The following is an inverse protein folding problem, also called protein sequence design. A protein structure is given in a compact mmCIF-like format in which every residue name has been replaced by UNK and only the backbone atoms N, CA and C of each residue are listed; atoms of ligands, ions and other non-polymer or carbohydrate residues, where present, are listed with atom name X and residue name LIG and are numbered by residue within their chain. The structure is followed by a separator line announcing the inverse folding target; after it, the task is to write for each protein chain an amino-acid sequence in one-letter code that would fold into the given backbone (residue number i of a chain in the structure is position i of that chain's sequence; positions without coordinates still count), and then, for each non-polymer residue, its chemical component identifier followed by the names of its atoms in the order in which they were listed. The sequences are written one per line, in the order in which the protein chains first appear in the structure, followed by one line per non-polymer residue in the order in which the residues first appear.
data_IF_687542173671
#
_entry.id   IF_687542173671
#
_cell.length_a   1.000
_cell.length_b   1.000
_cell.length_c   1.000
_cell.angle_alpha   90.00
_cell.angle_beta   90.00
_cell.angle_gamma   90.00
#
_symmetry.space_group_name_H-M   'P 1'
#
loop_
_entity.id
_entity.type
_entity.pdbx_description
1 polymer ?
#
# COMPACT_ATOMS: atom_id res chain seq x y z
N UNK A 1 -11.41 -16.64 20.54
CA UNK A 1 -10.72 -16.07 19.14
C UNK A 1 -11.35 -15.39 18.21
N UNK A 2 -12.66 -14.82 18.09
CA UNK A 2 -13.03 -14.06 17.54
C UNK A 2 -12.87 -12.38 17.75
N UNK A 3 -12.74 -12.32 19.29
CA UNK A 3 -12.14 -10.62 19.37
C UNK A 3 -10.72 -10.23 19.31
N UNK A 4 -9.68 -11.29 19.48
CA UNK A 4 -8.91 -11.09 18.83
C UNK A 4 -8.89 -10.96 17.32
N UNK A 5 -9.46 -11.85 16.92
CA UNK A 5 -9.17 -11.44 15.22
C UNK A 5 -9.70 -10.42 14.32
N UNK A 6 -10.68 -9.91 15.55
CA UNK A 6 -11.56 -8.77 15.08
C UNK A 6 -10.82 -7.21 15.11
N UNK A 7 -10.13 -7.52 16.30
CA UNK A 7 -9.08 -6.67 16.37
C UNK A 7 -7.57 -6.44 16.05
N UNK A 8 -7.26 -7.74 15.14
CA UNK A 8 -6.36 -7.68 14.17
C UNK A 8 -6.88 -6.99 12.92
N UNK A 9 -7.78 -7.54 12.15
CA UNK A 9 -8.65 -6.67 11.21
C UNK A 9 -8.57 -5.59 11.12
N UNK A 10 -9.72 -5.14 12.04
CA UNK A 10 -9.38 -3.35 12.95
C UNK A 10 -8.07 -2.54 12.87
N UNK A 11 -6.97 -3.29 13.29
CA UNK A 11 -5.71 -2.95 13.27
C UNK A 11 -5.21 -2.42 11.62
N UNK A 12 -4.93 -3.77 10.84
CA UNK A 12 -4.65 -3.93 9.63
C UNK A 12 -5.96 -2.68 8.50
N UNK A 13 -6.90 -2.63 8.77
CA UNK A 13 -7.73 -2.02 8.27
C UNK A 13 -7.16 -0.44 8.65
N UNK A 14 -6.78 0.21 9.96
CA UNK A 14 -6.46 1.17 10.26
C UNK A 14 -5.43 1.45 9.80
N UNK A 15 -4.50 0.54 9.65
CA UNK A 15 -2.86 0.87 8.61
C UNK A 15 -3.33 1.18 7.65
N UNK A 16 -4.01 0.65 6.83
CA UNK A 16 -4.02 0.59 5.44
C UNK A 16 -4.69 2.01 4.98
N UNK A 17 -5.97 2.20 5.45
CA UNK A 17 -6.37 3.60 5.82
C UNK A 17 -5.49 4.58 5.71
N UNK A 18 -4.82 4.59 6.86
CA UNK A 18 -3.55 5.76 7.38
C UNK A 18 -2.24 5.64 5.89
N UNK A 19 -1.90 4.57 5.86
CA UNK A 19 -1.11 4.62 4.19
C UNK A 19 -1.90 5.17 3.36
N UNK A 20 -2.50 4.87 2.94
CA UNK A 20 -3.49 5.46 2.10
C UNK A 20 -3.68 6.76 1.62
N UNK A 21 -4.26 7.23 3.25
CA UNK A 21 -3.97 9.09 3.42
C UNK A 21 -2.37 9.23 2.71
N UNK A 22 -1.60 9.04 3.51
CA UNK A 22 -0.38 9.56 3.29
C UNK A 22 0.28 9.38 1.60
N UNK A 23 -0.51 8.07 0.76
CA UNK A 23 0.11 7.99 -0.55
C UNK A 23 -0.93 8.68 -1.26
N UNK A 24 -2.03 9.31 -1.39
CA UNK A 24 -2.61 10.45 -1.95
C UNK A 24 -1.99 11.60 -1.73
N UNK A 25 -1.37 11.68 -0.31
CA UNK A 25 -0.64 13.71 0.41
C UNK A 25 0.66 13.27 -0.70
N UNK A 26 1.28 12.22 -0.63
CA UNK A 26 2.49 12.06 -0.88
C UNK A 26 2.41 12.61 -2.88
N UNK A 27 1.10 11.48 -3.52
CA UNK A 27 1.48 12.13 -4.67
C UNK A 27 1.20 13.73 -5.84
N UNK A 28 0.26 13.85 -4.73
CA UNK A 28 -0.25 15.05 -4.67
C UNK A 28 1.08 16.21 -4.63
N UNK A 29 1.84 16.18 -3.63
CA UNK A 29 2.83 16.50 -3.04
C UNK A 29 4.47 16.66 -4.22
N UNK A 30 4.40 15.66 -5.03
CA UNK A 30 5.24 15.17 -5.55
C UNK A 30 5.23 15.27 -7.60
N UNK A 31 3.97 15.35 -7.72
CA UNK A 31 3.47 14.77 -8.47
C UNK A 31 2.75 16.15 -9.28
N UNK A 32 3.39 17.03 -10.68
CA UNK A 32 3.06 17.90 -11.06
C UNK A 32 1.49 17.48 -11.28
N UNK A 33 0.47 18.76 -10.89
CA UNK A 33 -1.16 18.72 -11.42
C UNK A 33 -1.91 18.38 -12.66
N UNK A 34 -0.69 18.73 -13.85
CA UNK A 34 -1.50 18.03 -15.24
C UNK A 34 -1.07 16.53 -15.26
N UNK A 35 -0.43 16.01 -14.69
CA UNK A 35 0.28 14.77 -14.65
C UNK A 35 -0.57 13.81 -13.27
N UNK A 36 -1.48 14.26 -12.22
CA UNK A 36 -1.80 13.99 -10.79
C UNK A 36 -2.63 11.99 -11.32
N UNK A 37 -3.59 12.98 -12.81
CA UNK A 37 -4.52 12.13 -13.14
C UNK A 37 -4.03 10.79 -13.29
N UNK A 38 -2.79 10.79 -14.08
CA UNK A 38 -2.01 9.40 -15.25
C UNK A 38 -1.54 8.86 -13.79
N UNK A 39 -0.64 9.56 -12.96
CA UNK A 39 -0.11 9.03 -12.13
C UNK A 39 -1.46 8.13 -10.93
N UNK A 40 -1.98 8.74 -10.79
CA UNK A 40 -3.28 8.02 -9.90
C UNK A 40 -3.65 6.62 -10.64
N UNK A 41 -4.34 6.83 -11.91
CA UNK A 41 -4.60 5.78 -12.67
C UNK A 41 -3.40 4.29 -12.70
N UNK A 42 -2.12 5.04 -12.67
CA UNK A 42 -1.11 3.95 -13.03
C UNK A 42 -1.38 3.43 -11.61
N UNK A 43 -1.01 4.20 -10.30
CA UNK A 43 -0.83 3.39 -9.20
C UNK A 43 -2.18 2.40 -8.81
N UNK A 44 -3.29 3.17 -9.40
CA UNK A 44 -4.51 2.01 -8.87
C UNK A 44 -4.30 0.86 -9.45
N UNK A 45 -4.30 1.02 -11.02
CA UNK A 45 -4.14 -0.13 -11.88
C UNK A 45 -2.94 -1.55 -11.55
N UNK A 46 -1.72 -1.12 -10.39
CA UNK A 46 -0.85 -1.74 -10.25
C UNK A 46 -1.34 -2.15 -8.80
N UNK A 47 -2.17 -1.50 -8.21
CA UNK A 47 -2.30 -1.65 -6.54
C UNK A 47 -3.66 -2.99 -6.40
N UNK A 48 -4.89 -2.37 -7.90
CA UNK A 48 -5.77 -3.71 -7.94
C UNK A 48 -5.83 -4.98 -8.38
N UNK A 49 -4.79 -4.43 -9.38
CA UNK A 49 -4.99 -5.84 -10.46
C UNK A 49 -4.26 -7.05 -9.87
N UNK A 50 -3.68 -7.20 -8.91
CA UNK A 50 -3.73 -8.03 -8.53
C UNK A 50 -4.68 -8.90 -7.68
N UNK A 51 -5.30 -8.24 -7.26
CA UNK A 51 -7.02 -9.28 -7.03
C UNK A 51 -7.18 -9.93 -7.59
N UNK A 52 -7.84 -9.47 -9.08
CA UNK A 52 -8.61 -10.66 -9.24
C UNK A 52 -7.85 -11.71 -10.25
N UNK A 53 -6.51 -11.57 -9.77
CA UNK A 53 -5.62 -12.78 -10.21
C UNK A 53 -4.96 -13.40 -8.76
N UNK A 54 -4.96 -13.01 -8.10
CA UNK A 54 -4.65 -13.00 -7.04
C UNK A 54 -5.71 -14.85 -6.21
N UNK A 55 -7.03 -13.92 -6.22
CA UNK A 55 -8.22 -14.59 -5.75
C UNK A 55 -8.27 -16.05 -6.37
N UNK A 56 -8.45 -16.31 -7.88
CA UNK A 56 -8.46 -17.95 -7.78
C UNK A 56 -6.90 -18.40 -7.63
N UNK A 57 -5.76 -17.74 -7.84
CA UNK A 57 -4.63 -18.49 -7.19
C UNK A 57 -4.82 -18.94 -6.08
N UNK A 58 -4.86 -18.17 -5.40
CA UNK A 58 -5.06 -18.75 -3.62
C UNK A 58 -6.31 -19.68 -3.68
N UNK A 59 -7.04 -19.48 -4.02
CA UNK A 59 -8.24 -20.29 -4.17
C UNK A 59 -7.76 -21.59 -4.23
N UNK A 60 -7.28 -21.71 -5.71
CA UNK A 60 -6.07 -23.41 -5.89
C UNK A 60 -5.36 -23.86 -5.22
N UNK A 61 -4.27 -23.15 -4.22
CA UNK A 61 -3.52 -23.19 -4.04
C UNK A 61 -4.06 -23.94 -2.65
N UNK A 62 -5.46 -22.99 -2.38
CA UNK A 62 -5.90 -23.84 -0.53
C UNK A 62 -6.84 -24.98 -1.04
N UNK A 63 -7.18 -24.96 -2.07
CA UNK A 63 -8.03 -26.25 -2.51
C UNK A 63 -6.86 -27.71 -2.66
N UNK A 64 -5.48 -27.45 -3.37
CA UNK A 64 -4.41 -28.48 -2.91
C UNK A 64 -3.16 -28.75 -1.79
N UNK A 65 -3.02 -27.19 -0.96
CA UNK A 65 -1.97 -27.33 0.21
C UNK A 65 -3.25 -27.01 1.15
N UNK A 66 -4.16 -26.78 1.53
CA UNK A 66 -4.84 -26.25 2.53
C UNK A 66 -5.03 -24.70 2.99
N UNK A 67 -6.15 -24.73 3.61
CA UNK A 67 -6.34 -23.13 4.20
C UNK A 67 -5.13 -22.83 5.02
N UNK A 68 -4.94 -23.29 5.97
CA UNK A 68 -3.48 -23.22 7.10
C UNK A 68 -2.41 -23.11 6.23
N UNK A 69 -2.03 -23.72 5.65
CA UNK A 69 -0.54 -23.66 4.64
C UNK A 69 -0.55 -22.41 4.18
N UNK A 70 -1.30 -21.72 3.07
CA UNK A 70 -1.96 -20.96 2.13
C UNK A 70 -1.76 -19.62 3.17
N UNK A 71 -2.86 -19.46 4.18
CA UNK A 71 -2.69 -18.31 5.02
C UNK A 71 -1.57 -18.10 5.81
N UNK A 72 -0.65 -18.78 5.77
CA UNK A 72 0.38 -18.52 6.70
C UNK A 72 2.12 -18.23 5.73
N UNK A 73 1.79 -18.80 4.38
CA UNK A 73 2.34 -17.90 3.31
C UNK A 73 1.70 -16.56 2.88
N UNK A 74 0.75 -16.26 2.95
CA UNK A 74 0.56 -14.49 2.64
C UNK A 74 1.09 -14.03 4.14
N UNK A 75 0.60 -14.01 5.15
CA UNK A 75 1.13 -13.62 6.29
C UNK A 75 2.44 -13.89 6.15
N UNK A 76 3.32 -14.43 5.98
CA UNK A 76 4.44 -14.13 6.10
C UNK A 76 4.93 -13.32 4.51
N UNK A 77 4.32 -13.40 3.69
CA UNK A 77 4.73 -12.33 2.33
C UNK A 77 4.53 -11.30 2.78
N UNK A 78 2.87 -10.97 3.52
CA UNK A 78 2.96 -9.57 3.99
C UNK A 78 3.86 -8.87 4.92
N UNK A 79 4.43 -9.40 6.34
CA UNK A 79 5.22 -9.90 6.90
C UNK A 79 6.60 -8.79 6.50
N UNK A 80 6.90 -9.75 5.53
CA UNK A 80 7.57 -9.66 4.33
C UNK A 80 7.87 -7.97 3.56
N UNK A 81 6.90 -7.72 2.95
CA UNK A 81 6.49 -6.07 2.09
C UNK A 81 6.43 -5.38 3.78
N UNK A 82 6.06 -5.72 4.28
CA UNK A 82 5.76 -4.63 5.72
C UNK A 82 7.26 -4.34 6.18
N UNK A 83 8.65 -5.57 6.08
CA UNK A 83 9.99 -4.98 7.08
C UNK A 83 10.60 -4.65 5.56
N UNK A 84 10.61 -4.69 4.00
CA UNK A 84 11.01 -3.60 3.20
C UNK A 84 10.21 -2.57 3.28
N UNK A 85 9.05 -2.40 3.61
CA UNK A 85 8.76 -1.14 3.85
C UNK A 85 9.22 -0.18 5.22
N UNK A 86 9.42 -0.78 5.85
CA UNK A 86 9.84 -0.29 7.52
C UNK A 86 10.99 -0.17 7.16
N UNK A 87 12.04 -0.68 6.31
CA UNK A 87 13.80 -0.42 5.68
C UNK A 87 13.78 0.44 4.41
N UNK A 88 12.84 0.83 4.03
CA UNK A 88 12.61 1.62 2.69
C UNK A 88 13.17 3.54 2.75
N UNK A 89 14.37 3.74 1.94
CA UNK A 89 14.70 4.77 2.06
C UNK A 89 13.57 5.94 1.81
N UNK A 90 12.32 5.56 1.07
CA UNK A 90 11.95 6.49 1.02
C UNK A 90 11.23 7.37 2.66
N UNK A 91 11.73 6.72 3.85
CA UNK A 91 11.38 7.39 5.46
C UNK A 91 12.42 8.53 5.27
N UNK A 92 13.60 8.70 4.49
CA UNK A 92 14.52 9.65 4.73
C UNK A 92 14.96 10.93 3.75
N UNK A 93 13.77 10.46 2.68
CA UNK A 93 14.00 11.74 1.57
C UNK A 93 12.74 13.04 1.92
N UNK A 94 12.47 12.80 2.90
CA UNK A 94 11.35 14.19 3.38
C UNK A 94 12.01 15.39 3.08
N UNK A 95 13.43 16.13 3.38
CA UNK A 95 13.45 16.98 3.79
C UNK A 95 13.85 18.05 2.44
N UNK A 96 13.81 17.49 1.70
CA UNK A 96 14.51 18.11 0.45
C UNK A 96 13.37 18.71 -0.77
N UNK A 97 11.64 18.50 -0.48
CA UNK A 97 10.64 19.52 -1.21
C UNK A 97 10.28 20.95 -1.06
N UNK A 98 11.20 21.45 -0.09
CA UNK A 98 10.61 22.53 0.18
C UNK A 98 11.00 23.94 -1.61
N UNK A 99 9.88 23.69 -2.11
CA UNK A 99 9.45 24.70 -2.67
C UNK A 99 9.72 26.20 -2.77
N UNK A 100 10.32 26.83 -3.47
CA UNK A 100 10.76 28.23 -3.18
C UNK A 100 9.58 28.65 -3.34
N UNK A 101 8.89 29.80 -2.81
CA UNK A 101 7.81 29.95 -2.88
C UNK A 101 7.37 31.08 -4.48
N UNK A 102 6.61 30.63 -5.40
CA UNK A 102 6.32 31.28 -6.73
C UNK A 102 5.27 32.03 -5.84
N UNK A 103 5.63 32.83 -5.86
CA UNK A 103 5.08 34.17 -5.22
C UNK A 103 5.62 35.88 -5.08
N UNK A 104 6.69 35.60 -6.10
CA UNK A 104 7.31 37.19 -5.92
C UNK A 104 7.71 37.37 -7.31
N UNK A 105 6.80 37.30 -8.02
CA UNK A 105 6.60 38.03 -9.38
C UNK A 105 5.56 38.07 -10.02
N UNK A 106 4.79 39.08 -10.03
CA UNK A 106 3.87 39.68 -11.18
C UNK A 106 2.85 40.53 -10.13
#
# INVERSE_FOLDING_TARGET
MVPVLAGLVALILFCQGVAGTCSMSLRQEITPDHLLGRVTSAFWTVHYLPGPLGAPLVTFAAARAGVPAVMLVLGLGLGFVALIAAFSPLRTRAPSLHRPAHGEAL
#
